data_IF_798055872360
#
_entry.id   IF_798055872360
#
_cell.length_a   1.000
_cell.length_b   1.000
_cell.length_c   1.000
_cell.angle_alpha   90.00
_cell.angle_beta   90.00
_cell.angle_gamma   90.00
#
_symmetry.space_group_name_H-M   'P 1'
#
loop_
_entity.id
_entity.type
_entity.pdbx_description
1 polymer ?
#
# COMPACT_ATOMS: atom_id res chain seq x y z
N UNK A 1 -8.82 -5.44 -1.01
CA UNK A 1 -7.89 -4.87 -2.17
C UNK A 1 -7.33 -5.55 -2.88
N UNK A 2 -6.83 -6.35 -2.24
CA UNK A 2 -5.50 -7.30 -2.36
C UNK A 2 -5.93 -8.59 -3.50
N UNK A 3 -7.84 -9.48 -3.02
CA UNK A 3 -7.76 -10.37 -3.60
C UNK A 3 -7.89 -10.75 -5.12
N UNK A 4 -6.77 -11.79 -5.27
CA UNK A 4 -6.78 -12.36 -6.59
C UNK A 4 -5.02 -12.00 -6.76
N UNK A 5 -4.14 -11.53 -6.42
CA UNK A 5 -3.22 -11.08 -6.00
C UNK A 5 -2.63 -12.27 -5.37
N UNK A 6 -1.34 -12.96 -6.46
CA UNK A 6 -0.19 -13.70 -5.75
C UNK A 6 0.92 -13.19 -4.37
N UNK A 7 1.22 -14.02 -3.36
CA UNK A 7 2.21 -13.28 -2.43
C UNK A 7 3.03 -12.25 -2.96
N UNK A 8 3.97 -13.37 -4.54
CA UNK A 8 4.84 -12.92 -4.93
C UNK A 8 5.06 -11.51 -6.09
N UNK A 9 3.40 -11.40 -6.13
CA UNK A 9 3.15 -10.13 -7.52
C UNK A 9 2.86 -9.04 -5.60
N UNK A 10 2.67 -8.93 -4.89
CA UNK A 10 2.32 -8.23 -3.69
C UNK A 10 3.43 -7.52 -3.25
N UNK A 11 4.54 -9.20 -3.18
CA UNK A 11 5.87 -8.41 -2.45
C UNK A 11 6.77 -7.43 -3.96
N UNK A 12 6.29 -7.15 -5.19
CA UNK A 12 6.95 -6.75 -5.89
C UNK A 12 6.55 -5.09 -6.12
N UNK A 13 5.15 -5.11 -5.73
CA UNK A 13 4.53 -3.77 -6.03
C UNK A 13 5.43 -2.29 -5.68
N UNK A 14 6.53 -2.44 -4.76
CA UNK A 14 7.28 -1.38 -4.14
C UNK A 14 8.64 -1.43 -5.63
N UNK A 15 8.95 -2.52 -5.66
CA UNK A 15 10.15 -2.54 -6.90
C UNK A 15 8.64 -1.79 -8.54
N UNK A 16 7.62 -2.29 -8.68
CA UNK A 16 7.43 -1.91 -9.87
C UNK A 16 6.97 -0.18 -9.28
N UNK A 17 6.43 0.73 -8.27
CA UNK A 17 6.56 1.82 -8.15
C UNK A 17 7.88 2.21 -8.76
N UNK A 18 8.89 1.93 -8.17
CA UNK A 18 10.20 2.45 -8.14
C UNK A 18 10.75 2.79 -9.47
N UNK A 19 10.84 1.26 -10.40
CA UNK A 19 10.68 1.93 -11.56
C UNK A 19 9.90 2.44 -12.57
N UNK A 20 8.74 2.91 -11.93
CA UNK A 20 7.84 3.53 -12.45
C UNK A 20 8.24 5.12 -12.51
N UNK A 21 8.58 5.40 -10.98
CA UNK A 21 8.63 6.81 -10.61
C UNK A 21 10.13 7.16 -11.48
N UNK A 22 10.78 6.08 -11.27
CA UNK A 22 12.61 6.38 -11.92
C UNK A 22 12.39 6.73 -13.48
N UNK A 23 11.67 6.03 -14.36
CA UNK A 23 11.56 5.80 -15.67
C UNK A 23 10.59 7.41 -15.94
N UNK A 24 9.59 7.62 -14.77
CA UNK A 24 9.07 9.19 -14.83
C UNK A 24 10.12 10.16 -14.91
N UNK A 25 11.04 10.13 -14.08
CA UNK A 25 11.74 11.44 -14.18
C UNK A 25 12.70 11.16 -15.25
N UNK A 26 13.16 10.11 -15.41
CA UNK A 26 14.31 10.15 -16.93
C UNK A 26 13.59 8.59 -17.49
N UNK A 27 13.09 9.04 -18.67
CA UNK A 27 12.75 7.84 -19.44
C UNK A 27 14.01 7.05 -20.18
N UNK A 28 14.96 7.34 -19.79
CA UNK A 28 16.09 6.67 -20.71
C UNK A 28 16.15 5.66 -19.28
N UNK A 29 16.14 5.81 -17.95
CA UNK A 29 15.99 4.79 -16.80
C UNK A 29 15.49 3.06 -16.87
N UNK A 30 16.22 2.10 -16.30
CA UNK A 30 16.01 0.59 -16.93
C UNK A 30 15.22 0.33 -16.00
N UNK A 31 13.60 -0.38 -16.53
CA UNK A 31 12.51 -0.86 -15.94
C UNK A 31 12.68 -1.99 -16.33
N UNK A 32 13.56 -2.88 -15.65
CA UNK A 32 13.42 -4.67 -16.49
C UNK A 32 12.41 -5.44 -15.67
N UNK A 33 11.45 -4.87 -14.46
CA UNK A 33 10.28 -5.41 -14.23
C UNK A 33 9.19 -5.15 -15.03
N UNK A 34 8.84 -3.77 -15.04
CA UNK A 34 8.05 -3.31 -15.99
C UNK A 34 7.88 -3.50 -17.30
N UNK A 35 9.13 -3.76 -18.06
CA UNK A 35 9.42 -3.86 -19.44
C UNK A 35 8.69 -5.00 -19.62
N UNK A 36 9.35 -6.03 -18.44
CA UNK A 36 8.61 -7.58 -19.25
C UNK A 36 7.12 -7.93 -18.66
N UNK A 37 6.52 -7.12 -17.85
CA UNK A 37 5.25 -7.09 -17.18
C UNK A 37 4.70 -6.58 -18.57
N UNK A 38 5.13 -5.27 -19.16
CA UNK A 38 4.20 -4.76 -20.07
C UNK A 38 4.12 -5.89 -21.85
N UNK A 39 5.23 -6.31 -22.10
CA UNK A 39 5.93 -6.91 -22.92
C UNK A 39 4.60 -8.39 -22.76
N UNK A 40 4.59 -9.27 -21.58
CA UNK A 40 3.89 -10.07 -21.36
C UNK A 40 2.60 -9.89 -21.66
N UNK A 41 2.27 -9.21 -21.07
CA UNK A 41 0.39 -8.69 -20.75
C UNK A 41 0.20 -7.78 -21.92
N UNK A 42 1.14 -7.22 -23.18
CA UNK A 42 0.76 -6.45 -24.64
C UNK A 42 0.36 -5.60 -24.36
N UNK A 43 0.50 -4.80 -23.18
CA UNK A 43 0.25 -3.29 -22.79
C UNK A 43 0.59 -2.76 -23.76
N UNK A 44 1.23 -1.37 -23.74
CA UNK A 44 2.04 -0.01 -23.98
C UNK A 44 2.81 0.15 -22.36
N UNK A 45 4.09 0.21 -22.53
CA UNK A 45 4.46 0.61 -21.38
C UNK A 45 4.54 1.72 -20.67
N UNK A 46 4.71 2.80 -21.75
CA UNK A 46 3.89 3.98 -20.89
C UNK A 46 2.95 3.78 -19.96
N UNK A 47 1.60 3.35 -21.13
CA UNK A 47 0.55 3.60 -19.58
C UNK A 47 0.44 2.36 -18.51
N UNK A 48 1.00 1.42 -18.45
CA UNK A 48 2.03 0.46 -17.24
C UNK A 48 2.06 1.21 -16.42
N UNK A 49 3.36 2.31 -16.52
CA UNK A 49 4.15 2.95 -15.75
C UNK A 49 2.74 4.13 -15.15
N UNK A 50 1.86 4.99 -15.86
CA UNK A 50 1.08 5.39 -15.21
C UNK A 50 0.13 5.02 -14.37
N UNK A 51 -0.25 3.79 -14.87
CA UNK A 51 -1.41 2.75 -13.85
C UNK A 51 -0.53 2.41 -12.74
N UNK A 52 0.46 2.07 -12.76
CA UNK A 52 1.46 1.52 -11.37
C UNK A 52 1.18 2.93 -10.50
N UNK A 53 2.06 3.54 -11.20
CA UNK A 53 1.74 5.38 -10.17
C UNK A 53 0.72 5.50 -9.79
N UNK A 54 -0.48 5.98 -10.48
CA UNK A 54 -1.60 5.99 -10.23
C UNK A 54 -2.11 5.42 -8.81
N UNK A 55 -1.76 3.30 -9.08
CA UNK A 55 -2.12 2.61 -7.94
C UNK A 55 -1.56 2.75 -6.79
N UNK A 56 -0.35 2.92 -7.16
CA UNK A 56 0.57 2.90 -5.78
C UNK A 56 0.68 4.27 -4.88
N UNK A 57 0.17 5.26 -5.42
CA UNK A 57 -0.26 6.90 -4.83
C UNK A 57 -1.70 6.16 -4.02
N UNK A 58 -2.80 5.89 -4.59
CA UNK A 58 -3.82 5.32 -3.76
C UNK A 58 -3.23 4.15 -2.84
N UNK A 59 -2.67 3.10 -2.76
CA UNK A 59 -2.31 2.63 -2.05
C UNK A 59 -1.88 2.73 -0.62
N UNK A 60 -1.06 3.81 -1.36
CA UNK A 60 -0.01 4.48 -0.17
C UNK A 60 -0.96 5.69 1.04
N UNK A 61 -1.99 5.66 0.42
CA UNK A 61 -2.71 6.48 1.05
C UNK A 61 -4.07 5.64 2.08
N UNK A 62 -4.46 4.73 1.37
CA UNK A 62 -5.19 3.38 2.38
C UNK A 62 -4.80 2.63 3.16
N UNK A 63 -2.87 2.47 3.05
CA UNK A 63 -2.09 1.63 4.03
C UNK A 63 -1.78 2.87 5.09
N UNK A 64 -1.89 3.76 4.80
CA UNK A 64 -1.16 5.33 5.67
C UNK A 64 -2.24 5.15 7.21
N UNK A 65 -3.67 5.45 6.51
CA UNK A 65 -4.76 5.29 7.19
C UNK A 65 -4.83 4.25 8.32
N UNK A 66 -4.43 3.25 7.81
CA UNK A 66 -5.02 1.69 8.39
C UNK A 66 -3.23 2.09 9.59
N UNK A 67 -2.16 2.20 8.99
CA UNK A 67 -0.69 2.08 9.75
C UNK A 67 -1.31 3.17 10.84
N UNK A 68 -1.61 4.45 10.50
CA UNK A 68 -1.97 5.63 11.56
C UNK A 68 -2.62 5.16 12.44
N UNK A 69 -3.67 4.84 12.58
CA UNK A 69 -4.80 4.38 13.43
C UNK A 69 -4.49 2.80 14.23
N UNK A 70 -3.93 2.34 13.65
CA UNK A 70 -2.86 0.85 14.54
C UNK A 70 -1.97 1.66 15.70
N UNK A 71 -1.02 2.23 15.07
CA UNK A 71 -0.22 3.39 15.90
C UNK A 71 -0.84 3.88 16.61
N UNK A 72 -1.94 5.16 16.79
CA UNK A 72 -2.46 5.54 17.71
C UNK A 72 -3.26 4.76 18.30
N UNK A 73 -3.39 3.90 18.48
CA UNK A 73 -4.45 2.53 19.10
C UNK A 73 -3.22 2.34 19.95
N UNK A 74 -1.81 1.66 19.72
CA UNK A 74 -1.02 1.15 20.43
C UNK A 74 -0.36 2.26 20.99
N UNK A 75 -0.76 3.75 21.01
CA UNK A 75 0.24 4.81 21.86
C UNK A 75 -1.00 4.71 22.90
N UNK A 76 -2.36 4.57 22.79
CA UNK A 76 -3.10 4.51 23.89
C UNK A 76 -3.12 3.38 24.71
N UNK A 77 -2.83 1.99 24.21
CA UNK A 77 -2.99 0.98 25.41
C UNK A 77 -1.41 1.38 25.95
N UNK A 78 -0.20 2.08 25.35
CA UNK A 78 0.40 1.88 26.74
C UNK A 78 0.78 2.63 27.61
N UNK A 79 -0.54 3.36 27.63
CA UNK A 79 -0.67 4.89 29.04
C UNK A 79 -2.00 4.09 30.18
N UNK A 80 -2.72 2.91 29.81
CA UNK A 80 -3.27 2.53 30.33
C UNK A 80 -2.94 2.22 31.83
N UNK A 81 -3.88 2.41 33.03
CA UNK A 81 -3.52 2.10 33.87
C UNK A 81 -4.34 0.48 34.78
N UNK A 82 -5.84 0.40 33.76
CA UNK A 82 -6.83 -0.22 34.46
C UNK A 82 -7.67 -1.09 33.57
N UNK A 83 -8.18 -2.30 33.83
CA UNK A 83 -8.55 -2.98 33.23
C UNK A 83 -10.05 -2.22 32.72
N UNK A 84 -10.23 -1.66 32.45
CA UNK A 84 -11.82 -0.82 32.30
C UNK A 84 -10.98 -0.05 30.74
N UNK A 85 -10.24 0.71 31.34
CA UNK A 85 -8.87 0.92 29.67
C UNK A 85 -8.94 0.39 28.75
N UNK A 86 -8.58 -1.23 29.02
CA UNK A 86 -8.37 -1.92 27.79
C UNK A 86 -9.36 -1.85 27.24
N UNK A 87 -10.61 -2.70 28.05
CA UNK A 87 -11.78 -3.44 27.88
C UNK A 87 -12.53 -2.34 26.82
N UNK A 88 -12.25 -1.04 26.94
CA UNK A 88 -12.91 0.06 26.10
C UNK A 88 -11.82 -0.25 24.75
N UNK A 89 -10.93 -0.05 24.59
CA UNK A 89 -9.84 0.24 23.71
C UNK A 89 -10.51 -0.90 22.82
N UNK A 90 -10.17 -1.93 23.30
CA UNK A 90 -10.83 -3.62 22.41
C UNK A 90 -11.99 -3.72 21.55
N UNK A 91 -13.56 -3.11 22.17
CA UNK A 91 -14.46 -2.89 22.13
C UNK A 91 -14.70 -1.75 20.69
N UNK A 92 -13.69 -0.52 20.93
CA UNK A 92 -13.29 0.52 19.77
C UNK A 92 -12.65 -0.22 18.87
N UNK A 93 -12.06 -0.91 19.00
CA UNK A 93 -10.60 -1.80 17.70
C UNK A 93 -11.95 -2.87 17.06
N UNK A 94 -12.77 -3.48 17.63
CA UNK A 94 -14.10 -4.51 17.17
C UNK A 94 -14.90 -3.63 16.38
N UNK A 95 -15.16 -2.33 16.52
CA UNK A 95 -16.10 -1.44 15.74
C UNK A 95 -15.60 -0.39 14.82
N UNK A 96 -13.90 -0.44 14.93
CA UNK A 96 -13.12 0.52 13.95
C UNK A 96 -13.69 0.18 12.75
N UNK A 97 -13.99 0.83 11.85
CA UNK A 97 -14.44 0.69 10.49
C UNK A 97 -13.50 1.81 9.23
N UNK A 98 -12.92 1.12 7.82
CA UNK A 98 -12.35 1.99 7.14
C UNK A 98 -13.00 3.48 7.19
N UNK A 99 -12.47 4.69 7.49
CA UNK A 99 -12.91 6.41 7.31
C UNK A 99 -13.35 5.84 5.77
N UNK A 100 -14.36 6.14 5.52
CA UNK A 100 -14.97 5.97 3.58
C UNK A 100 -15.00 7.82 3.55
#
# INVERSE_FOLDING_TARGET
MLAGYPQTEIESFYRQEKEALAWQADNSTETSMLTQIARNRGVPFEILVEKVIEKSAQFAVVIGIIIGQRQAFEDRLLTFKTPEELTALEQEIEQWQFPT
#
